data_IF_002256545117
#
_entry.id   IF_002256545117
#
_cell.length_a   1.000
_cell.length_b   1.000
_cell.length_c   1.000
_cell.angle_alpha   90.00
_cell.angle_beta   90.00
_cell.angle_gamma   90.00
#
_symmetry.space_group_name_H-M   'P 1'
#
loop_
_entity.id
_entity.type
_entity.pdbx_description
1 polymer ?
#
# COMPACT_ATOMS: atom_id res chain seq x y z
N UNK A 1 -31.63 55.82 -42.92
CA UNK A 1 -30.82 55.28 -43.40
C UNK A 1 -30.02 54.60 -42.18
N UNK A 2 -30.90 53.57 -41.43
CA UNK A 2 -31.78 52.44 -41.64
C UNK A 2 -31.43 51.04 -42.94
N UNK A 3 -31.20 50.08 -42.22
CA UNK A 3 -31.68 48.47 -43.06
C UNK A 3 -30.26 47.92 -43.82
N UNK A 4 -30.02 46.88 -42.83
CA UNK A 4 -30.58 45.47 -43.12
C UNK A 4 -29.40 45.23 -44.56
N UNK A 5 -29.18 44.36 -44.66
CA UNK A 5 -29.21 43.05 -46.13
C UNK A 5 -28.23 41.66 -45.54
N UNK A 6 -29.26 40.82 -45.61
CA UNK A 6 -28.60 39.30 -45.53
C UNK A 6 -28.39 39.03 -46.89
N UNK A 7 -27.19 37.64 -47.06
CA UNK A 7 -26.70 36.61 -47.96
C UNK A 7 -26.22 35.61 -47.46
N UNK A 8 -26.29 34.52 -47.92
CA UNK A 8 -27.39 32.94 -47.99
C UNK A 8 -27.09 32.46 -49.28
N UNK A 9 -26.91 31.25 -49.22
CA UNK A 9 -27.09 30.18 -50.25
C UNK A 9 -25.68 29.66 -50.90
N UNK A 10 -25.18 28.75 -51.12
CA UNK A 10 -25.37 27.24 -51.88
C UNK A 10 -24.47 26.28 -51.63
N UNK A 11 -25.22 25.01 -51.15
CA UNK A 11 -24.96 23.68 -51.37
C UNK A 11 -23.86 23.32 -52.63
N UNK A 12 -22.95 22.68 -53.03
CA UNK A 12 -22.55 21.20 -54.26
C UNK A 12 -21.76 19.96 -53.08
N UNK A 13 -22.64 19.43 -53.58
CA UNK A 13 -22.07 18.02 -53.22
C UNK A 13 -21.06 17.74 -54.90
N UNK A 14 -20.15 16.41 -54.98
CA UNK A 14 -19.73 15.47 -56.14
C UNK A 14 -18.57 14.85 -55.17
N UNK A 15 -19.72 13.59 -55.46
CA UNK A 15 -19.56 12.31 -55.07
C UNK A 15 -18.45 12.14 -56.59
N UNK A 16 -17.36 11.08 -56.66
CA UNK A 16 -17.29 10.19 -58.43
C UNK A 16 -15.88 8.89 -57.64
N UNK A 17 -16.60 8.27 -58.22
CA UNK A 17 -15.99 6.61 -58.55
C UNK A 17 -15.18 6.61 -59.86
N UNK A 18 -14.70 5.72 -60.20
CA UNK A 18 -13.92 4.51 -60.18
C UNK A 18 -12.83 4.20 -61.13
N UNK A 19 -12.11 3.25 -60.60
CA UNK A 19 -11.34 2.56 -61.72
C UNK A 19 -10.10 1.90 -61.16
N UNK A 20 -10.92 0.38 -61.37
CA UNK A 20 -9.43 -0.66 -60.87
C UNK A 20 -8.15 -0.61 -62.48
N UNK A 21 -7.18 -1.26 -62.37
CA UNK A 21 -6.64 -1.69 -62.96
C UNK A 21 -5.30 -2.89 -62.23
N UNK A 22 -5.55 -4.12 -62.78
CA UNK A 22 -5.07 -5.39 -62.47
C UNK A 22 -3.70 -5.68 -63.26
N UNK A 23 -2.35 -5.86 -62.80
CA UNK A 23 -1.52 -6.50 -63.99
C UNK A 23 -0.52 -7.42 -62.55
N UNK A 24 -0.24 -8.62 -63.03
CA UNK A 24 0.34 -9.98 -62.38
C UNK A 24 1.90 -9.96 -62.23
N UNK A 25 2.71 -10.48 -61.69
CA UNK A 25 4.15 -11.28 -61.65
C UNK A 25 5.13 -10.24 -61.08
N UNK A 26 6.09 -10.45 -60.73
CA UNK A 26 6.89 -11.86 -59.71
C UNK A 26 6.95 -11.73 -58.33
N UNK A 27 6.95 -12.84 -58.02
CA UNK A 27 7.20 -13.63 -56.80
C UNK A 27 8.43 -14.01 -56.37
N UNK A 28 9.42 -12.73 -55.25
CA UNK A 28 9.67 -13.41 -53.96
C UNK A 28 9.54 -13.65 -52.56
N UNK A 29 9.92 -14.63 -51.58
CA UNK A 29 8.88 -14.78 -50.51
C UNK A 29 9.45 -14.45 -49.09
N UNK A 30 9.05 -13.00 -48.68
CA UNK A 30 9.06 -12.46 -47.83
C UNK A 30 8.22 -12.81 -46.96
N UNK A 31 8.05 -13.18 -45.58
CA UNK A 31 7.50 -13.66 -44.50
C UNK A 31 6.58 -12.50 -43.77
N UNK A 32 5.08 -12.02 -43.91
CA UNK A 32 5.04 -10.76 -43.40
C UNK A 32 5.38 -11.02 -41.63
N UNK A 33 5.28 -10.07 -41.03
CA UNK A 33 5.79 -9.59 -39.97
C UNK A 33 4.42 -9.52 -39.08
N UNK A 34 4.46 -10.78 -38.14
CA UNK A 34 3.46 -11.02 -37.35
C UNK A 34 3.66 -9.95 -35.57
N UNK A 35 3.25 -9.19 -35.37
CA UNK A 35 2.39 -9.46 -33.81
C UNK A 35 0.50 -9.21 -33.71
N UNK A 36 0.19 -9.62 -32.86
CA UNK A 36 0.88 -9.81 -31.35
C UNK A 36 0.65 -10.82 -30.50
N UNK A 37 1.08 -10.75 -29.22
CA UNK A 37 1.50 -12.31 -28.65
C UNK A 37 -0.09 -12.62 -28.18
N UNK A 38 -0.84 -13.47 -28.22
CA UNK A 38 -1.80 -14.24 -27.85
C UNK A 38 -1.79 -14.36 -26.95
N UNK A 39 -2.23 -13.98 -25.66
CA UNK A 39 -2.93 -14.36 -25.00
C UNK A 39 -3.31 -15.80 -24.07
N UNK A 40 -3.62 -16.57 -23.34
CA UNK A 40 -4.30 -17.87 -23.19
C UNK A 40 -6.10 -17.65 -23.45
N UNK A 41 -6.40 -16.38 -23.81
CA UNK A 41 -7.98 -15.71 -24.14
C UNK A 41 -8.33 -15.01 -24.80
N UNK A 42 -8.36 -15.37 -26.55
CA UNK A 42 -9.27 -14.50 -27.80
C UNK A 42 -10.55 -15.40 -27.49
N UNK A 43 -10.88 -16.54 -27.13
CA UNK A 43 -11.72 -17.23 -27.41
C UNK A 43 -12.58 -18.07 -26.39
N UNK A 44 -12.93 -17.80 -25.43
CA UNK A 44 -13.91 -18.28 -24.39
C UNK A 44 -14.55 -17.44 -23.59
N UNK A 45 -15.63 -17.56 -23.18
CA UNK A 45 -16.66 -16.61 -22.41
C UNK A 45 -16.76 -17.05 -20.78
N UNK A 46 -16.46 -18.56 -20.54
CA UNK A 46 -16.82 -18.94 -19.14
C UNK A 46 -15.36 -19.64 -18.23
N UNK A 47 -14.84 -18.01 -18.05
CA UNK A 47 -13.93 -18.61 -16.89
C UNK A 47 -13.91 -18.26 -15.32
N UNK A 48 -13.96 -18.72 -14.23
CA UNK A 48 -14.16 -18.51 -12.43
C UNK A 48 -12.86 -18.14 -12.21
N UNK A 49 -12.10 -17.15 -12.87
CA UNK A 49 -11.05 -16.35 -12.05
C UNK A 49 -10.25 -15.95 -13.20
N UNK A 50 -9.79 -14.26 -13.13
CA UNK A 50 -9.36 -13.60 -14.00
C UNK A 50 -7.52 -13.63 -14.08
N UNK A 51 -7.34 -14.58 -13.27
CA UNK A 51 -5.73 -15.02 -13.38
C UNK A 51 -5.39 -15.27 -14.65
N UNK A 52 -6.54 -15.75 -15.21
CA UNK A 52 -5.51 -16.39 -16.71
C UNK A 52 -5.16 -15.45 -17.82
N UNK A 53 -6.02 -13.61 -17.96
CA UNK A 53 -4.70 -13.00 -18.32
C UNK A 53 -3.99 -12.10 -18.47
N UNK A 54 -3.26 -12.99 -17.61
CA UNK A 54 -1.87 -12.62 -17.02
C UNK A 54 -0.68 -13.72 -17.42
N UNK A 55 -1.40 -14.49 -18.46
CA UNK A 55 -0.67 -15.40 -19.30
C UNK A 55 -0.52 -15.35 -20.72
N UNK A 56 0.73 -16.09 -21.72
CA UNK A 56 0.05 -16.78 -22.89
C UNK A 56 0.09 -17.95 -22.82
N UNK A 57 -0.31 -18.74 -23.55
CA UNK A 57 0.17 -20.12 -24.27
C UNK A 57 1.13 -20.50 -24.50
N UNK A 58 1.77 -21.80 -24.42
CA UNK A 58 3.43 -22.16 -24.92
C UNK A 58 2.81 -23.62 -25.18
N UNK A 59 1.73 -24.01 -25.21
CA UNK A 59 1.50 -25.39 -25.66
C UNK A 59 2.01 -26.55 -24.80
N UNK A 60 1.94 -27.23 -24.98
CA UNK A 60 1.97 -29.00 -23.92
C UNK A 60 3.55 -29.29 -24.08
N UNK A 61 3.81 -29.27 -22.33
CA UNK A 61 5.68 -29.48 -22.65
C UNK A 61 5.88 -31.17 -22.93
N UNK A 62 7.06 -31.63 -22.70
CA UNK A 62 7.47 -33.33 -23.03
C UNK A 62 6.99 -34.30 -21.62
N UNK A 63 6.17 -33.49 -20.52
CA UNK A 63 5.17 -33.97 -19.88
C UNK A 63 4.18 -33.86 -19.93
N UNK A 64 3.99 -33.82 -21.33
CA UNK A 64 2.29 -34.05 -21.80
C UNK A 64 1.30 -32.49 -20.85
N UNK A 65 2.14 -31.79 -20.57
CA UNK A 65 1.40 -30.60 -19.32
C UNK A 65 1.24 -29.58 -20.10
N UNK A 66 0.11 -28.95 -20.18
CA UNK A 66 -0.72 -27.37 -20.58
C UNK A 66 0.80 -26.46 -20.01
N UNK A 67 1.14 -25.96 -20.42
CA UNK A 67 2.26 -24.29 -20.10
C UNK A 67 1.63 -23.26 -20.81
N UNK A 68 1.72 -22.27 -19.81
CA UNK A 68 1.37 -21.00 -20.24
C UNK A 68 2.74 -19.79 -19.70
N UNK A 69 2.70 -19.17 -20.25
CA UNK A 69 4.23 -18.31 -20.00
C UNK A 69 3.59 -16.39 -19.50
N UNK A 70 4.18 -16.62 -17.71
CA UNK A 70 3.67 -15.18 -17.97
C UNK A 70 3.66 -14.22 -18.75
N UNK A 71 3.12 -13.06 -18.49
CA UNK A 71 3.22 -12.06 -19.71
C UNK A 71 4.14 -10.58 -19.00
N UNK A 72 4.44 -11.38 -17.39
CA UNK A 72 5.40 -9.95 -16.44
C UNK A 72 6.84 -10.23 -16.94
N UNK A 73 7.24 -12.30 -16.59
CA UNK A 73 8.72 -12.16 -16.48
C UNK A 73 8.93 -13.17 -17.03
N UNK A 74 8.06 -13.56 -18.16
CA UNK A 74 8.35 -14.95 -19.07
C UNK A 74 8.62 -16.30 -18.13
N UNK A 75 7.81 -16.59 -17.00
CA UNK A 75 8.28 -17.71 -16.34
C UNK A 75 7.41 -18.44 -16.89
N UNK A 76 7.33 -19.46 -16.94
CA UNK A 76 6.28 -21.00 -17.82
C UNK A 76 6.35 -21.49 -16.57
N UNK A 77 4.91 -20.99 -16.71
CA UNK A 77 3.83 -22.57 -15.07
C UNK A 77 2.66 -23.43 -16.17
N UNK A 78 2.63 -24.10 -15.04
CA UNK A 78 1.76 -25.26 -15.85
C UNK A 78 -0.04 -24.71 -15.75
N UNK A 79 -0.68 -24.83 -16.73
CA UNK A 79 -2.02 -24.44 -17.00
C UNK A 79 -3.21 -24.77 -16.88
N UNK A 80 -3.00 -26.26 -16.71
CA UNK A 80 -4.14 -27.01 -16.34
C UNK A 80 -5.51 -27.25 -16.39
N UNK A 81 -6.41 -26.89 -16.84
CA UNK A 81 -7.89 -26.87 -16.44
C UNK A 81 -8.61 -27.42 -15.72
N UNK A 82 -7.92 -29.08 -15.38
CA UNK A 82 -8.22 -29.94 -13.94
C UNK A 82 -7.43 -29.03 -12.80
N UNK A 83 -7.02 -28.34 -12.68
CA UNK A 83 -6.11 -27.73 -11.46
C UNK A 83 -6.46 -26.42 -11.01
N UNK A 84 -6.86 -26.03 -9.82
CA UNK A 84 -7.32 -24.80 -9.03
C UNK A 84 -6.27 -23.80 -9.46
N UNK A 85 -6.42 -22.40 -9.89
CA UNK A 85 -5.66 -21.31 -10.40
C UNK A 85 -4.50 -20.58 -8.95
N UNK A 86 -4.49 -21.51 -7.90
CA UNK A 86 -3.89 -20.80 -6.83
C UNK A 86 -2.32 -20.69 -7.12
N UNK A 87 -2.02 -21.54 -7.81
CA UNK A 87 -0.32 -21.28 -7.94
C UNK A 87 -0.26 -20.35 -8.91
N UNK A 88 -1.01 -20.09 -9.90
CA UNK A 88 -1.31 -19.24 -10.43
C UNK A 88 -1.16 -17.39 -10.38
N UNK A 89 -2.05 -17.53 -9.39
CA UNK A 89 -2.53 -16.86 -8.39
C UNK A 89 -1.12 -16.11 -7.87
N UNK A 90 -0.95 -16.91 -7.23
CA UNK A 90 0.35 -16.74 -6.00
C UNK A 90 1.58 -16.56 -7.03
N UNK A 91 1.92 -16.54 -8.29
CA UNK A 91 2.60 -16.47 -9.36
C UNK A 91 2.49 -14.78 -9.27
N UNK A 92 1.58 -14.54 -10.17
CA UNK A 92 1.01 -13.04 -10.25
C UNK A 92 0.84 -12.20 -9.50
N UNK A 93 1.14 -12.11 -7.88
CA UNK A 93 1.38 -11.66 -6.91
C UNK A 93 2.48 -11.70 -6.42
N UNK A 94 3.23 -12.46 -6.11
CA UNK A 94 5.24 -12.32 -6.37
C UNK A 94 6.15 -11.57 -7.91
N UNK A 95 4.86 -11.64 -8.54
CA UNK A 95 6.06 -11.38 -9.54
C UNK A 95 6.78 -9.92 -9.77
N UNK A 96 7.89 -9.81 -9.24
CA UNK A 96 8.72 -8.70 -9.54
C UNK A 96 9.04 -7.58 -10.43
N UNK A 97 8.41 -8.43 -11.94
CA UNK A 97 8.66 -7.70 -12.62
C UNK A 97 6.59 -6.89 -13.26
N UNK A 98 6.25 -7.46 -12.50
CA UNK A 98 4.37 -6.95 -12.56
C UNK A 98 4.52 -5.66 -11.63
N UNK A 99 5.31 -5.71 -10.28
CA UNK A 99 5.07 -4.56 -9.61
C UNK A 99 5.89 -3.38 -9.99
N UNK A 100 6.85 -3.95 -10.75
CA UNK A 100 8.08 -2.75 -11.23
C UNK A 100 7.14 -1.87 -13.05
N UNK A 101 6.21 -2.98 -13.62
CA UNK A 101 5.72 -2.03 -14.56
C UNK A 101 4.44 -1.34 -13.46
N UNK A 102 3.79 -1.32 -12.84
CA UNK A 102 2.65 -0.84 -12.30
C UNK A 102 3.32 0.62 -11.86
N UNK A 103 4.65 0.23 -11.30
CA UNK A 103 5.15 2.09 -10.85
C UNK A 103 5.82 2.90 -12.29
N UNK A 104 6.32 1.95 -13.48
CA UNK A 104 6.20 2.18 -15.17
C UNK A 104 5.75 2.54 -15.57
N UNK A 105 4.20 2.43 -15.08
CA UNK A 105 3.03 2.88 -15.94
C UNK A 105 2.29 4.12 -16.14
N UNK A 106 3.46 5.01 -16.01
CA UNK A 106 2.85 6.67 -16.09
C UNK A 106 4.09 6.81 -17.72
N UNK A 107 3.91 7.31 -18.50
CA UNK A 107 4.60 7.92 -20.20
C UNK A 107 5.01 6.91 -20.58
N UNK A 108 4.46 6.91 -22.27
CA UNK A 108 5.32 6.14 -23.12
C UNK A 108 6.39 7.15 -23.63
N UNK A 109 7.84 6.60 -23.55
CA UNK A 109 8.53 7.19 -24.05
C UNK A 109 9.95 6.67 -24.46
N UNK A 110 10.28 5.76 -25.86
CA UNK A 110 11.21 5.52 -26.33
C UNK A 110 12.47 4.96 -25.86
N UNK A 111 12.71 3.38 -26.44
CA UNK A 111 13.69 2.53 -26.38
C UNK A 111 14.82 3.36 -26.39
N UNK A 112 15.96 2.56 -25.28
CA UNK A 112 16.88 2.16 -25.88
C UNK A 112 18.23 1.47 -24.83
N UNK A 113 18.59 0.57 -25.14
CA UNK A 113 20.09 -0.58 -24.76
C UNK A 113 20.19 -0.99 -23.30
N UNK A 114 20.04 -2.24 -23.28
CA UNK A 114 20.50 -3.14 -22.94
C UNK A 114 22.09 -3.57 -22.45
N UNK A 115 22.49 -3.59 -20.99
CA UNK A 115 23.98 -3.62 -20.47
C UNK A 115 23.51 -5.25 -19.06
N UNK A 116 24.12 -6.17 -20.12
CA UNK A 116 24.27 -7.64 -18.81
C UNK A 116 25.18 -7.60 -17.88
N UNK A 117 25.42 -7.26 -17.01
CA UNK A 117 26.18 -7.78 -15.95
C UNK A 117 26.00 -9.65 -15.65
N UNK A 118 26.64 -10.14 -16.31
CA UNK A 118 26.65 -11.67 -15.63
C UNK A 118 27.64 -11.45 -14.91
N UNK A 119 27.18 -11.73 -12.99
CA UNK A 119 28.29 -11.84 -11.85
C UNK A 119 28.17 -13.75 -12.22
N UNK A 120 29.35 -14.57 -12.55
CA UNK A 120 29.68 -15.68 -12.34
C UNK A 120 30.12 -15.89 -10.98
N UNK A 121 29.50 -16.70 -10.11
CA UNK A 121 30.43 -16.84 -9.01
C UNK A 121 29.76 -18.89 -8.77
N UNK A 122 31.39 -19.29 -8.99
CA UNK A 122 31.17 -20.93 -8.57
C UNK A 122 31.62 -20.85 -6.95
N UNK A 123 30.43 -22.05 -6.61
CA UNK A 123 31.04 -22.69 -5.22
C UNK A 123 31.79 -23.62 -5.29
N UNK A 124 32.82 -23.82 -4.76
CA UNK A 124 33.68 -24.85 -4.64
C UNK A 124 32.81 -26.00 -3.42
N UNK A 125 32.66 -27.18 -3.50
CA UNK A 125 31.70 -28.01 -3.11
C UNK A 125 33.04 -28.92 -2.26
N UNK A 126 33.17 -28.33 -1.26
CA UNK A 126 33.68 -29.24 -0.24
C UNK A 126 33.13 -30.42 0.73
N UNK A 127 33.58 -32.05 -0.19
CA UNK A 127 33.09 -33.04 0.28
C UNK A 127 33.76 -33.24 1.93
N UNK A 128 33.14 -32.55 2.78
CA UNK A 128 33.64 -33.37 4.19
C UNK A 128 32.71 -34.45 4.70
N UNK A 129 33.44 -36.31 4.71
CA UNK A 129 32.64 -36.92 4.75
C UNK A 129 32.27 -37.17 6.48
N UNK A 130 31.56 -37.72 7.23
CA UNK A 130 31.75 -38.30 8.89
C UNK A 130 31.06 -40.07 8.29
N UNK A 131 32.48 -40.63 9.31
CA UNK A 131 31.53 -42.09 8.93
C UNK A 131 30.65 -42.58 9.88
N UNK A 132 30.30 -43.86 9.80
CA UNK A 132 29.23 -44.18 10.48
C UNK A 132 29.97 -44.90 11.67
N UNK A 133 29.14 -45.09 12.67
CA UNK A 133 29.55 -46.32 13.84
C UNK A 133 28.72 -46.39 14.63
N UNK A 134 28.23 -48.01 14.79
CA UNK A 134 27.09 -48.67 15.77
C UNK A 134 27.97 -48.50 17.04
N UNK A 135 27.34 -49.16 18.12
CA UNK A 135 25.81 -50.07 18.44
C UNK A 135 25.41 -49.58 19.60
N UNK A 136 24.08 -49.97 20.11
CA UNK A 136 23.23 -50.40 21.16
C UNK A 136 23.74 -50.84 22.44
N UNK A 137 22.43 -50.57 23.53
CA UNK A 137 22.11 -51.18 24.88
C UNK A 137 22.38 -50.78 25.88
N UNK A 138 21.43 -50.65 26.50
CA UNK A 138 20.46 -50.70 28.18
C UNK A 138 21.57 -50.76 29.40
N UNK A 139 20.99 -50.25 29.76
CA UNK A 139 21.45 -50.19 31.95
C UNK A 139 20.61 -49.20 32.76
N UNK A 140 19.45 -49.60 33.66
CA UNK A 140 18.49 -49.27 34.38
C UNK A 140 19.50 -49.43 35.83
N UNK A 141 19.31 -48.00 36.36
CA UNK A 141 19.33 -47.81 37.75
C UNK A 141 18.74 -46.49 38.31
N UNK A 142 17.95 -46.34 39.41
CA UNK A 142 17.20 -45.54 40.12
C UNK A 142 18.91 -44.79 40.91
N UNK A 143 18.84 -43.42 41.03
CA UNK A 143 19.40 -42.81 42.42
C UNK A 143 18.66 -41.25 42.50
N UNK A 144 18.16 -40.75 43.31
CA UNK A 144 17.45 -40.00 43.96
C UNK A 144 17.84 -38.58 44.05
N UNK A 145 16.91 -37.17 43.50
CA UNK A 145 17.37 -36.24 43.22
C UNK A 145 18.51 -35.45 43.91
N UNK A 146 19.45 -35.15 43.68
CA UNK A 146 20.12 -34.45 44.11
C UNK A 146 20.53 -32.78 43.97
N UNK A 147 19.51 -31.71 44.43
CA UNK A 147 19.27 -29.84 43.80
C UNK A 147 20.82 -29.84 43.46
N UNK A 148 21.51 -29.94 42.26
CA UNK A 148 22.29 -29.23 41.73
C UNK A 148 21.73 -27.85 41.19
N UNK A 149 21.86 -26.14 41.63
CA UNK A 149 22.15 -25.48 41.57
C UNK A 149 23.05 -25.30 40.69
N UNK A 150 22.86 -24.73 39.49
CA UNK A 150 23.92 -24.24 38.62
C UNK A 150 24.08 -22.57 38.42
N UNK A 151 24.26 -22.02 38.91
CA UNK A 151 24.80 -20.61 38.51
C UNK A 151 25.67 -20.79 37.31
N UNK A 152 25.59 -20.77 36.23
CA UNK A 152 26.29 -20.19 35.19
C UNK A 152 25.82 -19.42 34.08
N UNK A 153 26.42 -18.25 34.17
CA UNK A 153 26.05 -17.19 33.01
C UNK A 153 26.79 -17.53 31.50
N UNK A 154 25.81 -18.31 30.87
CA UNK A 154 25.91 -18.02 29.43
C UNK A 154 25.41 -17.19 28.71
N UNK A 155 26.29 -16.28 27.98
CA UNK A 155 25.77 -15.54 27.01
C UNK A 155 24.92 -16.34 25.45
N UNK A 156 23.84 -16.13 25.63
CA UNK A 156 23.23 -17.41 24.79
C UNK A 156 23.34 -16.16 23.28
N UNK A 157 24.51 -16.87 22.70
CA UNK A 157 25.14 -16.30 21.45
C UNK A 157 24.29 -16.54 20.23
N UNK A 158 22.63 -15.66 20.39
CA UNK A 158 21.69 -15.69 19.49
C UNK A 158 22.36 -16.08 17.72
N UNK A 159 22.20 -17.49 17.45
CA UNK A 159 22.03 -17.68 16.35
C UNK A 159 21.27 -17.09 15.15
N UNK A 160 21.61 -15.87 14.85
CA UNK A 160 20.89 -15.22 13.53
C UNK A 160 20.81 -16.05 12.49
N UNK A 161 19.26 -16.73 11.73
CA UNK A 161 19.16 -17.39 10.78
C UNK A 161 18.36 -16.65 9.94
N UNK A 162 18.87 -16.09 8.95
CA UNK A 162 17.97 -15.63 7.92
C UNK A 162 17.42 -16.09 7.49
N UNK A 163 15.83 -16.12 7.68
CA UNK A 163 14.59 -16.62 6.97
C UNK A 163 15.13 -16.32 5.11
N UNK A 164 15.03 -16.98 4.41
CA UNK A 164 15.01 -16.91 2.67
C UNK A 164 13.66 -17.25 2.16
N UNK A 165 13.03 -16.31 2.34
CA UNK A 165 11.68 -15.84 2.47
C UNK A 165 10.78 -16.11 2.91
N UNK A 166 10.26 -14.57 3.95
CA UNK A 166 9.43 -14.72 4.93
C UNK A 166 7.66 -15.15 4.54
N UNK A 167 7.81 -15.25 3.39
CA UNK A 167 6.35 -15.34 2.27
C UNK A 167 5.51 -17.09 3.29
N UNK A 168 6.60 -17.36 3.98
CA UNK A 168 6.38 -18.98 4.40
C UNK A 168 5.65 -18.88 5.90
N UNK A 169 5.58 -17.68 6.35
CA UNK A 169 5.24 -16.92 7.35
C UNK A 169 4.01 -16.09 6.92
N UNK A 170 3.46 -16.54 5.77
CA UNK A 170 2.48 -16.02 5.37
C UNK A 170 0.66 -17.17 5.55
N UNK A 171 -0.28 -16.51 5.78
CA UNK A 171 -1.53 -17.62 5.71
C UNK A 171 -1.61 -18.18 4.44
N UNK A 172 -1.53 -19.67 4.03
CA UNK A 172 -1.93 -20.52 2.88
C UNK A 172 -3.28 -20.05 1.69
N UNK A 173 -4.51 -19.53 2.97
CA UNK A 173 -5.67 -19.22 2.60
C UNK A 173 -5.96 -17.68 2.26
N UNK A 174 -5.84 -16.88 3.67
CA UNK A 174 -5.81 -15.34 3.28
C UNK A 174 -4.59 -14.66 2.61
N UNK A 175 -3.36 -15.60 2.27
CA UNK A 175 -2.14 -14.31 2.20
C UNK A 175 -1.60 -13.38 2.64
N UNK A 176 -2.22 -13.46 3.93
CA UNK A 176 -1.38 -12.51 4.88
C UNK A 176 -0.84 -12.52 6.22
N UNK A 177 -0.20 -12.05 6.47
CA UNK A 177 1.07 -12.35 8.06
C UNK A 177 0.38 -12.94 8.89
N UNK A 178 0.66 -14.41 9.24
CA UNK A 178 0.44 -14.84 10.03
C UNK A 178 -0.21 -13.83 11.52
N UNK A 179 -0.93 -14.49 12.18
CA UNK A 179 -1.27 -13.86 13.16
C UNK A 179 -1.87 -14.88 14.63
N UNK A 180 -0.84 -14.58 15.48
CA UNK A 180 -0.95 -15.19 16.91
C UNK A 180 -2.57 -15.28 17.47
N UNK A 181 -3.36 -16.16 17.43
CA UNK A 181 -2.69 -17.45 17.70
C UNK A 181 -2.90 -18.00 16.01
N UNK A 182 -2.13 -18.76 15.91
CA UNK A 182 -1.74 -19.93 14.71
C UNK A 182 -2.30 -21.10 15.45
N UNK A 183 -3.09 -21.81 14.47
CA UNK A 183 -3.77 -23.52 14.32
C UNK A 183 -2.58 -24.47 13.36
N UNK A 184 -3.02 -25.84 14.10
CA UNK A 184 -2.75 -26.47 13.50
C UNK A 184 -3.40 -27.68 13.32
N UNK A 185 -3.84 -28.23 12.08
CA UNK A 185 -4.18 -29.75 12.25
C UNK A 185 -3.49 -30.86 12.31
N UNK A 186 -4.25 -32.06 12.62
CA UNK A 186 -3.52 -33.34 13.09
C UNK A 186 -2.33 -33.88 12.32
N UNK A 187 -2.70 -33.14 10.61
CA UNK A 187 -1.90 -33.39 9.42
C UNK A 187 -0.74 -32.49 9.29
N UNK A 188 -0.71 -31.39 10.21
CA UNK A 188 0.42 -30.72 10.34
C UNK A 188 0.46 -29.36 9.54
N UNK A 189 -0.89 -29.21 9.04
CA UNK A 189 -1.06 -27.75 8.15
C UNK A 189 -1.35 -26.64 8.93
N UNK A 190 -0.79 -25.29 8.63
CA UNK A 190 -1.68 -24.29 9.63
C UNK A 190 -2.46 -23.27 9.14
N UNK A 191 -3.56 -22.99 10.13
CA UNK A 191 -4.32 -21.70 9.67
C UNK A 191 -4.28 -20.82 10.83
N UNK A 192 -4.87 -19.65 10.00
CA UNK A 192 -4.69 -18.01 11.06
C UNK A 192 -6.05 -18.43 11.47
N UNK A 193 -5.72 -17.53 12.28
CA UNK A 193 -7.35 -17.29 13.60
C UNK A 193 -8.60 -16.73 12.87
N UNK A 194 -7.92 -16.06 11.90
CA UNK A 194 -9.29 -15.44 11.27
C UNK A 194 -9.40 -16.30 9.97
N UNK A 195 -9.12 -17.47 9.32
CA UNK A 195 -9.49 -18.64 8.55
C UNK A 195 -10.26 -19.27 8.80
N UNK A 196 -9.77 -19.71 10.26
CA UNK A 196 -10.60 -21.11 10.67
C UNK A 196 -12.03 -20.90 10.98
N UNK A 197 -12.70 -20.18 11.20
CA UNK A 197 -13.77 -19.85 11.76
C UNK A 197 -14.41 -20.00 10.21
N UNK A 198 -13.96 -19.66 9.17
CA UNK A 198 -14.53 -19.14 7.71
C UNK A 198 -14.38 -20.51 6.86
N UNK A 199 -13.19 -21.44 7.57
CA UNK A 199 -13.93 -22.70 7.10
C UNK A 199 -14.06 -23.87 8.01
N UNK A 200 -15.28 -23.35 8.58
CA UNK A 200 -16.29 -24.43 9.52
C UNK A 200 -15.05 -25.27 10.27
N UNK A 201 -14.13 -24.65 10.79
CA UNK A 201 -12.97 -25.48 11.82
C UNK A 201 -12.55 -26.84 11.05
N UNK A 202 -12.09 -27.39 9.25
CA UNK A 202 -11.61 -27.72 8.20
C UNK A 202 -10.37 -27.39 8.15
N UNK A 203 -9.26 -28.11 7.76
CA UNK A 203 -8.21 -28.04 6.78
C UNK A 203 -8.64 -28.37 5.61
N UNK A 204 -8.62 -26.95 5.05
CA UNK A 204 -8.86 -27.03 3.24
C UNK A 204 -7.76 -27.82 2.73
N UNK A 205 -6.61 -28.51 3.34
CA UNK A 205 -5.76 -29.23 2.39
C UNK A 205 -5.75 -30.93 2.98
N UNK A 206 -6.84 -31.36 4.23
CA UNK A 206 -6.79 -32.82 4.30
C UNK A 206 -8.40 -32.93 4.91
N UNK A 207 -9.27 -31.94 4.95
CA UNK A 207 -10.67 -32.28 5.75
C UNK A 207 -10.55 -32.41 7.18
N UNK A 208 -9.18 -32.73 8.06
CA UNK A 208 -9.11 -32.85 9.25
C UNK A 208 -9.23 -31.70 10.04
N UNK A 209 -10.04 -31.89 11.44
CA UNK A 209 -10.22 -30.46 12.43
C UNK A 209 -9.30 -30.01 12.43
N UNK A 210 -9.23 -28.52 12.53
CA UNK A 210 -8.37 -27.36 12.83
C UNK A 210 -8.73 -26.56 14.08
N UNK A 211 -8.05 -25.47 14.43
CA UNK A 211 -8.74 -24.67 15.45
C UNK A 211 -8.79 -24.65 17.19
N UNK A 212 -8.92 -26.18 17.28
CA UNK A 212 -8.17 -26.41 18.43
C UNK A 212 -6.90 -27.03 19.08
N UNK A 213 -5.86 -27.21 18.18
CA UNK A 213 -5.01 -27.11 18.53
C UNK A 213 -4.11 -25.98 18.03
N UNK A 214 -2.72 -25.15 18.69
CA UNK A 214 -2.15 -23.74 18.46
C UNK A 214 -0.86 -24.64 18.43
N UNK A 215 -0.12 -24.53 17.44
CA UNK A 215 1.06 -24.15 16.67
C UNK A 215 2.00 -23.34 17.19
N UNK A 216 2.37 -23.51 19.00
CA UNK A 216 2.86 -23.00 19.76
C UNK A 216 4.81 -22.36 19.10
N UNK A 217 4.90 -23.33 18.45
CA UNK A 217 6.56 -23.52 17.78
C UNK A 217 6.63 -22.18 16.60
N UNK A 218 5.53 -22.19 15.90
CA UNK A 218 5.33 -21.62 14.51
C UNK A 218 4.53 -20.05 15.49
N UNK A 219 4.05 -19.97 16.72
CA UNK A 219 4.10 -18.51 17.06
C UNK A 219 5.17 -18.10 18.02
N UNK A 220 6.19 -18.57 18.60
CA UNK A 220 7.78 -18.41 18.56
C UNK A 220 8.59 -17.71 17.57
N UNK A 221 8.83 -18.71 16.02
CA UNK A 221 9.06 -18.35 15.64
C UNK A 221 8.67 -16.97 14.62
N UNK A 222 7.24 -16.50 14.52
CA UNK A 222 6.73 -15.39 14.06
C UNK A 222 7.36 -14.42 15.26
N UNK A 223 7.47 -14.66 16.71
CA UNK A 223 8.01 -13.81 17.80
C UNK A 223 9.35 -13.23 17.28
N UNK A 224 9.89 -14.04 17.01
CA UNK A 224 11.39 -14.01 16.55
C UNK A 224 12.00 -13.34 15.41
N UNK A 225 10.75 -13.11 14.38
CA UNK A 225 11.50 -12.67 12.69
C UNK A 225 10.91 -11.60 12.74
N UNK A 226 12.27 -10.60 12.03
CA UNK A 226 12.58 -9.14 11.66
C UNK A 226 12.82 -9.31 10.50
N UNK A 227 11.80 -7.98 9.80
CA UNK A 227 12.45 -7.73 8.59
C UNK A 227 12.68 -5.93 8.42
N UNK A 228 13.33 -5.46 7.41
CA UNK A 228 13.46 -4.22 7.42
C UNK A 228 12.25 -3.81 7.07
N UNK A 229 12.62 -2.13 7.62
CA UNK A 229 11.34 -1.37 7.27
C UNK A 229 11.53 -0.96 5.59
N UNK A 230 10.30 -0.66 5.42
CA UNK A 230 10.27 -0.17 3.66
C UNK A 230 10.64 1.00 3.44
N UNK A 231 10.80 2.04 4.63
CA UNK A 231 11.78 2.97 4.60
C UNK A 231 12.88 2.58 4.53
N UNK A 232 13.82 1.95 4.48
CA UNK A 232 15.39 1.55 4.40
C UNK A 232 15.74 2.17 3.00
N UNK A 233 15.53 2.26 1.78
CA UNK A 233 15.84 2.60 1.03
C UNK A 233 15.58 4.32 1.08
N UNK A 234 15.31 5.06 2.13
CA UNK A 234 15.43 6.50 2.42
C UNK A 234 16.18 6.45 3.78
N UNK A 235 16.95 5.79 4.29
CA UNK A 235 17.43 5.77 5.06
C UNK A 235 17.13 5.06 6.62
N UNK A 236 15.97 4.59 6.76
CA UNK A 236 15.31 3.42 8.12
C UNK A 236 16.31 2.04 8.05
N UNK A 237 16.93 2.38 9.35
CA UNK A 237 17.61 0.82 9.77
C UNK A 237 17.05 0.52 10.77
N UNK A 238 15.76 0.22 11.40
CA UNK A 238 15.28 -0.48 12.04
C UNK A 238 14.57 -1.45 10.89
N UNK A 239 14.85 -2.37 12.24
CA UNK A 239 14.30 -4.30 11.65
C UNK A 239 12.76 -3.74 12.57
N UNK A 240 11.62 -4.37 11.70
CA UNK A 240 10.44 -4.03 12.80
C UNK A 240 9.82 -5.81 12.36
N UNK A 241 9.42 -6.16 13.91
CA UNK A 241 8.57 -7.63 13.94
C UNK A 241 7.47 -8.09 12.64
N UNK A 242 7.79 -8.97 12.35
CA UNK A 242 7.19 -9.40 10.43
C UNK A 242 5.35 -9.22 10.70
N UNK A 243 4.86 -8.85 10.49
CA UNK A 243 3.30 -8.82 10.55
C UNK A 243 3.11 -7.37 11.01
N UNK A 244 3.48 -6.63 11.78
CA UNK A 244 3.64 -5.42 12.31
C UNK A 244 4.43 -4.09 11.97
N UNK A 245 4.66 -4.38 10.49
CA UNK A 245 5.22 -3.38 9.64
C UNK A 245 4.20 -1.89 9.77
N UNK A 246 3.26 -2.01 9.94
CA UNK A 246 2.14 -0.67 9.44
C UNK A 246 2.15 -0.13 11.01
N UNK A 247 2.39 -0.34 12.19
CA UNK A 247 2.45 0.19 13.56
C UNK A 247 4.05 1.00 13.33
N UNK A 248 5.21 0.67 13.14
CA UNK A 248 5.88 1.11 12.74
C UNK A 248 6.24 2.31 11.34
N UNK A 249 5.62 2.03 10.31
CA UNK A 249 5.76 2.84 9.02
C UNK A 249 4.66 4.11 9.38
N UNK A 250 3.50 4.53 10.58
CA UNK A 250 3.00 5.29 10.72
C UNK A 250 4.08 6.33 11.90
N UNK A 251 5.08 5.88 12.09
CA UNK A 251 6.33 6.45 13.21
C UNK A 251 7.44 6.85 12.56
N UNK A 252 7.72 5.99 11.51
CA UNK A 252 8.97 6.06 11.23
C UNK A 252 9.08 7.72 10.36
N UNK A 253 10.10 8.02 10.60
CA UNK A 253 10.74 8.99 10.31
C UNK A 253 10.85 9.52 8.66
N UNK A 254 11.45 8.59 8.18
CA UNK A 254 11.55 7.93 6.72
C UNK A 254 10.80 7.96 5.71
N UNK A 255 9.51 7.98 6.29
CA UNK A 255 7.86 7.96 5.59
C UNK A 255 8.01 8.82 4.88
N UNK A 256 7.51 8.56 3.28
CA UNK A 256 7.31 9.67 2.49
C UNK A 256 5.87 10.20 3.11
N UNK A 257 5.68 11.20 3.28
CA UNK A 257 4.65 12.39 2.73
C UNK A 257 4.43 12.62 0.96
N UNK A 258 2.62 12.55 1.27
CA UNK A 258 2.27 13.28 -0.19
C UNK A 258 1.92 14.54 -0.19
N UNK A 259 2.10 15.37 -1.40
CA UNK A 259 1.41 16.94 -1.67
C UNK A 259 0.17 17.16 -1.32
N UNK A 260 -0.39 17.92 -0.16
CA UNK A 260 -1.78 18.90 0.01
C UNK A 260 -2.75 18.97 -0.95
N UNK A 261 -1.36 19.64 -1.86
CA UNK A 261 -1.81 20.53 -3.01
C UNK A 261 -3.09 19.86 -3.90
N UNK A 262 -3.77 19.84 -4.98
CA UNK A 262 -4.57 19.37 -5.51
C UNK A 262 -4.11 18.96 -6.82
N UNK A 263 -4.03 17.71 -7.54
CA UNK A 263 -3.60 17.20 -8.61
C UNK A 263 -2.04 17.38 -8.80
N UNK A 264 -1.61 17.36 -7.13
CA UNK A 264 -0.32 17.32 -7.09
C UNK A 264 0.53 15.62 -6.81
N UNK A 265 1.23 15.27 -7.18
CA UNK A 265 1.36 13.60 -7.09
C UNK A 265 3.60 14.03 -6.21
N UNK A 266 3.40 14.55 -5.92
CA UNK A 266 4.94 14.94 -5.32
C UNK A 266 4.99 14.14 -4.27
N UNK A 267 6.03 13.30 -3.59
CA UNK A 267 6.18 12.69 -2.50
C UNK A 267 7.72 12.81 -2.03
N UNK A 268 7.81 12.95 -0.40
CA UNK A 268 8.80 13.18 -0.07
C UNK A 268 9.04 13.25 1.45
N UNK A 269 10.57 13.72 1.81
CA UNK A 269 10.10 13.45 3.89
C UNK A 269 8.99 14.60 4.09
N UNK A 270 8.84 15.23 4.90
CA UNK A 270 7.71 15.55 5.60
C UNK A 270 8.57 17.64 5.30
N UNK A 271 9.84 17.72 5.84
CA UNK A 271 10.63 18.50 5.40
C UNK A 271 10.70 19.01 3.70
N UNK A 272 11.02 17.95 3.10
CA UNK A 272 10.73 18.36 0.94
C UNK A 272 9.64 18.65 0.72
N UNK A 273 8.48 18.13 1.31
CA UNK A 273 7.07 18.39 1.19
C UNK A 273 7.02 19.79 1.51
N UNK A 274 7.54 20.46 2.67
CA UNK A 274 7.35 21.68 2.93
C UNK A 274 7.90 22.88 2.02
N UNK A 275 9.24 22.28 1.48
CA UNK A 275 9.81 23.30 0.55
C UNK A 275 9.57 23.21 -0.90
N UNK A 276 8.97 21.71 -1.61
CA UNK A 276 7.90 21.65 -2.13
C UNK A 276 6.82 22.26 -2.38
N UNK A 277 5.90 22.33 -1.14
CA UNK A 277 4.83 23.02 -1.43
C UNK A 277 4.90 24.57 -1.01
N UNK A 278 6.10 25.57 -0.79
CA UNK A 278 6.38 26.94 -0.92
C UNK A 278 6.75 27.07 -1.98
N UNK A 279 7.54 26.51 -2.50
CA UNK A 279 8.55 26.35 -4.05
C UNK A 279 7.28 26.31 -5.61
N UNK A 280 6.69 25.61 -5.34
CA UNK A 280 5.49 25.41 -6.35
C UNK A 280 3.97 26.32 -5.98
N UNK A 281 3.53 25.50 -5.29
CA UNK A 281 2.09 25.96 -4.73
C UNK A 281 1.61 27.19 -4.05
N UNK A 282 2.60 27.92 -3.03
CA UNK A 282 2.08 28.84 -2.10
C UNK A 282 1.14 30.31 -2.96
N UNK A 283 1.91 29.98 -3.93
CA UNK A 283 1.29 31.37 -4.99
C UNK A 283 -0.03 30.99 -6.18
N UNK A 284 -0.06 29.75 -6.51
CA UNK A 284 -1.04 28.99 -7.63
C UNK A 284 -2.38 28.57 -6.80
N UNK A 285 -1.84 27.61 -5.86
CA UNK A 285 -3.32 27.47 -4.65
C UNK A 285 -3.73 27.81 -3.70
N UNK A 286 -4.75 27.80 -3.30
CA UNK A 286 -5.55 28.48 -2.34
C UNK A 286 -4.68 28.22 -1.30
N UNK A 287 -4.38 29.04 -0.49
CA UNK A 287 -3.05 28.81 1.02
C UNK A 287 -3.55 29.69 1.38
N UNK A 288 -2.70 29.92 2.99
CA UNK A 288 -2.73 30.87 3.94
C UNK A 288 -1.46 30.45 4.95
N UNK A 289 -0.29 31.70 5.41
CA UNK A 289 0.75 31.38 5.82
C UNK A 289 0.41 31.99 7.24
N UNK A 290 0.80 31.50 8.16
CA UNK A 290 0.52 31.57 9.66
C UNK A 290 1.63 31.11 10.70
N UNK A 291 1.49 31.64 12.28
CA UNK A 291 2.19 31.16 12.73
C UNK A 291 1.16 30.53 14.12
N UNK A 292 2.16 29.32 14.61
CA UNK A 292 1.43 28.42 15.84
C UNK A 292 1.64 29.08 16.79
N UNK A 293 0.47 29.31 17.62
CA UNK A 293 0.14 29.78 18.84
C UNK A 293 -0.99 31.11 18.34
N UNK A 294 -0.87 31.89 17.27
CA UNK A 294 -2.10 33.25 16.88
C UNK A 294 -3.19 32.24 16.44
N UNK A 295 -4.30 33.12 15.64
CA UNK A 295 -5.33 32.53 15.54
C UNK A 295 -5.16 33.21 14.29
N UNK A 296 -5.80 32.80 13.01
CA UNK A 296 -6.02 33.06 11.66
C UNK A 296 -7.58 32.84 11.51
N UNK A 297 -7.96 33.89 10.48
CA UNK A 297 -9.45 33.78 9.88
C UNK A 297 -9.33 33.12 8.35
N UNK A 298 -9.87 32.25 8.22
CA UNK A 298 -9.96 31.42 6.70
C UNK A 298 -11.58 31.61 6.01
N UNK A 299 -11.69 31.42 5.01
CA UNK A 299 -12.63 31.10 4.20
C UNK A 299 -12.39 30.52 3.03
N UNK A 300 -13.81 29.49 3.06
CA UNK A 300 -13.96 28.36 2.04
C UNK A 300 -15.05 28.71 1.28
N UNK A 301 -14.76 28.46 -0.05
CA UNK A 301 -16.42 28.08 -0.67
C UNK A 301 -16.79 26.42 -1.01
N UNK A 302 -17.28 25.82 0.06
CA UNK A 302 -17.58 24.22 0.35
C UNK A 302 -18.49 23.79 -0.68
N UNK A 303 -18.73 24.33 -1.62
CA UNK A 303 -19.33 23.49 -2.78
C UNK A 303 -18.27 23.24 -3.74
N UNK A 304 -17.17 23.99 -3.72
CA UNK A 304 -15.75 24.04 -4.91
C UNK A 304 -14.50 23.64 -4.36
N UNK A 305 -14.42 23.71 -3.22
CA UNK A 305 -13.12 23.97 -2.34
C UNK A 305 -13.12 23.03 -0.82
N UNK A 306 -12.66 21.80 -1.49
CA UNK A 306 -13.01 20.72 -0.22
C UNK A 306 -11.56 20.88 0.60
N UNK A 307 -10.56 21.79 0.47
CA UNK A 307 -8.99 21.48 1.14
C UNK A 307 -8.46 23.15 0.78
N UNK A 308 -7.99 23.63 1.81
CA UNK A 308 -7.29 24.29 1.91
C UNK A 308 -6.14 24.11 2.80
N UNK A 309 -4.60 24.64 2.19
CA UNK A 309 -3.71 24.66 2.62
C UNK A 309 -3.25 25.59 3.69
N UNK A 310 -2.55 25.24 4.99
CA UNK A 310 -1.86 26.27 6.03
C UNK A 310 -0.75 25.65 5.97
N UNK A 311 0.09 26.81 5.77
CA UNK A 311 1.64 27.00 6.46
C UNK A 311 1.62 28.05 7.17
N UNK A 312 2.71 26.56 8.15
CA UNK A 312 3.38 28.03 9.37
C UNK A 312 5.24 28.05 9.35
N UNK A 313 5.53 29.12 8.93
CA UNK A 313 7.07 29.04 8.74
C UNK A 313 8.10 29.14 9.79
N UNK A 314 7.68 28.61 11.05
CA UNK A 314 8.83 28.87 12.07
C UNK A 314 9.31 27.66 12.34
N UNK A 315 8.82 26.78 12.16
CA UNK A 315 8.48 24.98 12.23
C UNK A 315 8.17 24.68 11.02
N UNK A 316 8.21 25.02 9.97
CA UNK A 316 7.95 24.35 8.37
C UNK A 316 7.37 23.20 8.45
N UNK A 317 5.81 23.34 8.54
CA UNK A 317 4.87 22.37 8.76
C UNK A 317 3.63 22.54 8.10
N UNK A 318 3.04 21.61 6.99
CA UNK A 318 1.94 21.86 6.30
C UNK A 318 0.30 21.33 6.92
N UNK A 319 -0.21 21.88 7.14
CA UNK A 319 -1.93 21.59 7.83
C UNK A 319 -2.60 21.22 6.69
N UNK A 320 -3.41 20.47 6.22
CA UNK A 320 -4.89 20.47 5.54
C UNK A 320 -5.87 20.67 6.44
N UNK A 321 -6.20 21.99 5.89
CA UNK A 321 -7.60 22.11 6.56
C UNK A 321 -8.77 21.40 5.47
N UNK A 322 -9.31 20.15 6.05
CA UNK A 322 -10.82 19.56 5.23
C UNK A 322 -11.82 19.88 5.51
N UNK A 323 -13.04 19.97 4.14
CA UNK A 323 -14.37 20.28 4.60
C UNK A 323 -15.04 19.18 3.72
N UNK A 324 -16.03 18.17 4.78
CA UNK A 324 -16.30 16.94 4.14
C UNK A 324 -18.07 17.57 4.18
N UNK A 325 -19.06 17.72 3.27
CA UNK A 325 -20.46 18.20 3.00
C UNK A 325 -21.14 16.56 3.58
N UNK A 326 -22.10 16.54 4.35
CA UNK A 326 -22.79 15.15 4.37
C UNK A 326 -23.94 15.95 4.43
N UNK A 327 -25.03 15.01 4.23
CA UNK A 327 -26.67 15.14 4.30
C UNK A 327 -26.63 16.13 5.37
N UNK A 328 -26.79 15.83 6.56
CA UNK A 328 -26.94 16.57 8.07
C UNK A 328 -25.84 17.96 8.38
N UNK A 329 -24.35 18.15 7.74
CA UNK A 329 -23.82 18.99 7.61
C UNK A 329 -22.70 18.57 7.04
N UNK A 330 -21.31 19.90 7.84
CA UNK A 330 -20.47 19.97 7.57
C UNK A 330 -19.41 19.64 8.65
N UNK A 331 -18.49 18.83 8.05
CA UNK A 331 -17.22 18.03 8.93
C UNK A 331 -16.15 18.56 8.60
N UNK A 332 -15.61 19.77 9.38
CA UNK A 332 -14.36 20.16 9.28
C UNK A 332 -13.17 20.04 10.18
N UNK A 333 -12.45 19.39 9.31
CA UNK A 333 -10.47 18.61 10.21
C UNK A 333 -9.54 19.82 9.83
N UNK A 334 -8.59 19.55 10.93
CA UNK A 334 -7.11 19.99 10.84
C UNK A 334 -6.24 18.96 10.70
N UNK A 335 -5.65 18.57 9.65
CA UNK A 335 -4.47 17.29 9.74
C UNK A 335 -3.28 17.91 9.36
N UNK A 336 -2.02 17.97 10.19
CA UNK A 336 -0.43 17.91 9.74
C UNK A 336 -0.04 16.78 9.00
N UNK A 337 0.97 17.47 7.87
CA UNK A 337 1.35 16.58 6.96
C UNK A 337 2.42 16.03 7.55
N UNK A 338 2.98 15.30 8.12
CA UNK A 338 3.69 14.85 8.78
C UNK A 338 3.78 13.01 9.21
N UNK A 339 4.90 12.60 9.42
CA UNK A 339 4.95 11.27 10.05
C UNK A 339 4.63 11.74 11.89
N UNK A 340 4.35 10.06 12.16
CA UNK A 340 3.57 10.64 13.63
C UNK A 340 4.75 10.57 14.97
N UNK A 341 6.11 11.46 14.09
CA UNK A 341 7.19 11.63 14.66
C UNK A 341 7.14 12.39 16.52
N UNK A 342 7.64 12.12 17.53
CA UNK A 342 8.21 12.98 18.33
C UNK A 342 8.91 14.12 18.00
N UNK A 343 9.57 14.83 17.22
CA UNK A 343 9.99 16.13 16.60
C UNK A 343 8.92 17.02 16.19
N UNK A 344 8.10 16.92 15.65
CA UNK A 344 6.75 17.69 15.15
C UNK A 344 6.20 18.13 16.26
N UNK A 345 6.51 17.21 17.59
CA UNK A 345 5.82 17.54 18.38
C UNK A 345 3.89 17.58 18.57
N UNK A 346 3.49 18.11 19.71
CA UNK A 346 1.91 17.82 20.11
C UNK A 346 1.58 19.36 19.80
N UNK A 347 0.72 19.70 18.67
CA UNK A 347 -0.09 21.12 18.52
C UNK A 347 -1.33 20.76 19.15
N UNK A 348 -2.14 21.67 19.87
CA UNK A 348 -3.38 21.59 20.24
C UNK A 348 -3.78 22.44 19.25
N UNK A 349 -5.43 22.44 18.60
CA UNK A 349 -5.95 23.30 18.10
C UNK A 349 -7.74 23.75 18.51
N UNK A 350 -7.77 24.72 17.92
CA UNK A 350 -9.11 25.21 18.42
C UNK A 350 -9.75 25.82 16.83
N UNK A 351 -11.40 25.43 16.30
CA UNK A 351 -11.81 26.08 15.08
C UNK A 351 -12.92 26.75 15.97
N UNK A 352 -13.40 27.94 15.59
CA UNK A 352 -14.39 28.51 15.89
C UNK A 352 -15.35 29.03 14.87
N UNK A 353 -16.58 28.84 14.60
CA UNK A 353 -17.50 29.02 13.57
C UNK A 353 -18.79 30.28 14.44
N UNK A 354 -19.29 31.19 13.77
CA UNK A 354 -19.95 31.92 14.23
C UNK A 354 -20.90 32.39 12.97
N UNK A 355 -22.46 32.64 13.25
CA UNK A 355 -23.22 33.31 12.57
C UNK A 355 -24.70 32.94 13.40
N UNK A 356 -24.91 34.75 12.80
CA UNK A 356 -26.36 34.86 13.34
C UNK A 356 -26.54 34.80 14.84
N UNK A 357 -25.67 35.29 15.71
CA UNK A 357 -25.28 35.09 17.17
C UNK A 357 -24.87 33.51 17.93
N UNK A 358 -25.04 32.93 17.17
CA UNK A 358 -24.48 31.30 17.30
C UNK A 358 -22.84 31.30 16.89
N UNK A 359 -22.19 30.82 17.99
CA UNK A 359 -20.90 30.22 18.07
C UNK A 359 -20.85 28.91 18.16
N UNK A 360 -20.28 28.14 17.56
CA UNK A 360 -19.52 27.19 17.73
C UNK A 360 -18.40 26.87 17.74
N UNK A 361 -17.70 26.13 18.52
CA UNK A 361 -16.14 26.17 19.34
C UNK A 361 -15.93 24.78 19.48
N UNK A 362 -15.16 24.00 18.62
CA UNK A 362 -14.07 22.72 18.84
C UNK A 362 -12.61 22.76 19.25
N UNK A 363 -12.45 22.20 20.28
CA UNK A 363 -11.02 22.20 20.44
C UNK A 363 -10.30 21.12 20.32
N UNK A 364 -9.29 20.86 20.07
CA UNK A 364 -8.57 19.39 20.66
C UNK A 364 -6.91 19.08 20.62
N UNK A 365 -6.92 18.41 21.72
CA UNK A 365 -5.48 18.71 22.34
C UNK A 365 -4.26 18.18 21.68
N UNK A 366 -4.59 17.39 20.06
CA UNK A 366 -3.69 16.91 19.56
C UNK A 366 -4.29 17.43 18.17
N UNK A 367 -3.35 18.12 17.18
CA UNK A 367 -3.82 17.82 15.23
C UNK A 367 -3.04 16.79 14.89
N UNK A 368 -4.18 15.56 14.12
CA UNK A 368 -3.36 14.26 13.70
C UNK A 368 -2.63 14.25 12.82
N UNK A 369 -1.57 13.71 12.89
CA UNK A 369 -0.21 13.75 12.00
C UNK A 369 -0.34 12.74 10.55
N UNK A 370 -0.55 13.04 9.77
CA UNK A 370 -0.77 11.99 8.55
C UNK A 370 -0.20 12.26 7.54
N UNK A 371 0.35 11.00 6.71
CA UNK A 371 1.18 11.18 5.66
C UNK A 371 0.52 11.68 4.24
N UNK A 372 -0.81 11.12 4.21
CA UNK A 372 -1.60 11.72 3.08
C UNK A 372 -2.97 12.14 3.63
N UNK A 373 -3.69 13.00 2.93
CA UNK A 373 -4.91 13.48 3.02
C UNK A 373 -6.19 12.74 2.97
N UNK A 374 -7.29 12.16 4.03
CA UNK A 374 -8.38 11.33 3.16
C UNK A 374 -8.93 11.84 2.81
N UNK A 375 -9.69 11.15 1.76
CA UNK A 375 -10.84 11.79 0.49
C UNK A 375 -12.45 11.15 1.61
N UNK A 376 -12.21 10.20 2.53
CA UNK A 376 -12.99 9.69 3.59
C UNK A 376 -13.72 10.47 4.59
N UNK A 377 -14.57 10.40 4.81
CA UNK A 377 -15.46 11.23 5.85
C UNK A 377 -14.42 10.75 7.26
N UNK A 378 -14.23 12.45 8.41
CA UNK A 378 -13.43 11.73 9.16
C UNK A 378 -14.77 10.78 10.39
N UNK A 379 -14.23 10.12 11.18
CA UNK A 379 -15.04 9.83 12.19
C UNK A 379 -14.17 9.96 13.78
N UNK A 380 -13.14 11.19 13.61
CA UNK A 380 -12.57 11.38 15.00
C UNK A 380 -11.82 12.64 14.25
N UNK A 381 -11.35 13.72 15.31
CA UNK A 381 -10.90 14.83 15.51
C UNK A 381 -11.64 15.95 14.39
N UNK A 382 -12.71 16.17 14.16
CA UNK A 382 -13.36 17.43 13.33
C UNK A 382 -14.51 18.02 14.16
N UNK A 383 -14.57 18.94 13.66
CA UNK A 383 -15.95 19.71 13.98
C UNK A 383 -17.12 19.50 13.07
N UNK A 384 -18.12 19.11 13.77
CA UNK A 384 -19.43 19.26 13.46
C UNK A 384 -20.68 20.29 13.22
N UNK A 385 -20.61 21.16 11.69
CA UNK A 385 -21.28 22.36 11.44
C UNK A 385 -22.49 22.25 10.93
N UNK A 386 -23.78 21.64 11.69
CA UNK A 386 -25.24 21.65 11.24
C UNK A 386 -25.78 22.69 9.75
N UNK A 387 -26.07 21.74 8.76
CA UNK A 387 -26.57 22.80 7.70
C UNK A 387 -27.78 24.01 7.93
N UNK A 388 -28.17 24.08 8.84
CA UNK A 388 -29.04 24.98 9.72
C UNK A 388 -28.65 26.36 10.14
N UNK A 389 -27.44 25.98 10.53
CA UNK A 389 -26.41 26.95 10.69
C UNK A 389 -25.15 27.58 9.62
N UNK A 390 -25.39 26.85 8.39
CA UNK A 390 -24.32 27.47 7.23
C UNK A 390 -25.49 28.39 6.51
N UNK A 391 -24.99 29.62 6.12
CA UNK A 391 -25.45 30.69 5.28
C UNK A 391 -24.93 30.92 3.99
N UNK A 392 -25.39 30.21 2.72
CA UNK A 392 -24.95 29.40 1.23
C UNK A 392 -23.65 28.77 0.90
N UNK A 393 -22.74 28.97 0.46
CA UNK A 393 -21.52 28.12 0.17
C UNK A 393 -20.06 28.68 0.78
N UNK A 394 -20.21 29.43 1.82
CA UNK A 394 -19.38 30.24 1.85
C UNK A 394 -18.96 30.22 3.48
N UNK A 395 -17.81 29.68 4.00
CA UNK A 395 -17.53 29.04 4.99
C UNK A 395 -16.48 30.09 5.69
N UNK A 396 -16.96 30.80 6.70
CA UNK A 396 -15.53 31.59 7.17
C UNK A 396 -15.33 30.88 9.05
N UNK A 397 -14.06 30.87 8.97
CA UNK A 397 -13.77 30.05 10.53
C UNK A 397 -12.54 31.02 11.19
N UNK A 398 -12.15 30.82 12.28
CA UNK A 398 -11.32 31.02 12.96
C UNK A 398 -10.31 30.20 13.70
N UNK A 399 -9.03 29.59 12.98
CA UNK A 399 -8.48 28.55 13.27
C UNK A 399 -7.21 29.26 14.26
N UNK A 400 -7.00 28.93 15.41
CA UNK A 400 -5.59 28.74 16.20
C UNK A 400 -5.37 27.15 16.43
N UNK A 401 -3.79 26.98 16.01
CA UNK A 401 -3.30 25.83 15.84
C UNK A 401 -1.80 26.04 16.68
N UNK A 402 -1.60 25.44 17.51
CA UNK A 402 0.00 25.75 18.57
C UNK A 402 -0.66 26.30 19.58
N UNK A 403 -1.52 26.54 19.99
CA UNK A 403 -2.32 26.96 21.75
C UNK A 403 -1.48 26.66 22.69
N UNK A 404 -1.28 26.91 23.69
CA UNK A 404 -1.02 27.02 25.22
C UNK A 404 -2.19 25.88 25.18
N UNK A 405 -2.45 24.49 25.53
CA UNK A 405 -3.33 24.10 26.68
C UNK A 405 -3.24 24.60 28.11
N UNK A 406 -4.19 25.27 28.33
CA UNK A 406 -4.25 25.71 29.55
C UNK A 406 -5.07 24.96 30.51
N UNK A 407 -4.18 23.79 31.26
CA UNK A 407 -4.81 23.15 31.96
C UNK A 407 -5.79 23.40 32.94
N UNK A 408 -6.77 22.82 32.99
CA UNK A 408 -8.37 23.26 33.92
C UNK A 408 -7.55 23.59 35.55
N UNK A 409 -7.74 24.34 36.03
CA UNK A 409 -7.24 24.43 37.03
C UNK A 409 -8.54 23.95 38.21
N UNK A 410 -8.60 22.79 38.41
CA UNK A 410 -10.22 21.98 39.23
C UNK A 410 -9.51 23.19 40.72
N UNK A 411 -10.28 23.98 40.44
CA UNK A 411 -10.93 24.56 42.14
C UNK A 411 -11.58 23.09 42.98
N UNK A 412 -11.25 22.76 44.06
CA UNK A 412 -11.63 22.04 44.40
C UNK A 412 -12.69 22.67 45.47
N UNK A 413 -13.88 22.25 45.43
CA UNK A 413 -14.75 23.28 47.07
C UNK A 413 -14.10 22.24 47.97
#
# INVERSE_FOLDING_TARGET
MDLQSQETIVTVKAENECMEMNEEGDGETQVPLQSPTQTVFDSNQNLRSGVWKEFASVGKGIDGKERGRCIHCSKHLVIERTHGTSHLRRHVMSCQQKELRKISGGNDGQDRLIYNHKHNSSIDVVRTSVSESSCDREGVSNVLPVKRQRSSTSEGKTRSAMLLGVDILDCPICFEALTIPIFQCDNGHLVCSSCCPKLSNRCPTCDSPVGHNRCRAMETVLESVFVPCRNTKFGCTINVSYGKESTHEKECTFSQCFCPALDCNYTGSYSNIYSHFVDNHCHNTKSVSFVCGGSIDVQMNIANEKILVLWEFKKRLLFALQCFNEPHGLYVTVRCIAPSVPEVGKLAYCLYYSMDGHTLTYKSPEVKKVVEVSSQTPQDNFMFVPHSLLHGELLELKIGIGLKVRAARNHSM
#
